data_IF_702385737380
#
_entry.id   IF_702385737380
#
_cell.length_a   1.000
_cell.length_b   1.000
_cell.length_c   1.000
_cell.angle_alpha   90.00
_cell.angle_beta   90.00
_cell.angle_gamma   90.00
#
_symmetry.space_group_name_H-M   'P 1'
#
loop_
_entity.id
_entity.type
_entity.pdbx_description
1 polymer ?
#
# COMPACT_ATOMS: atom_id res chain seq x y z
N UNK A 1 -14.28 -11.69 -17.72
CA UNK A 1 -14.03 -11.11 -16.00
C UNK A 1 -13.51 -11.16 -15.60
N UNK A 2 -11.87 -12.11 -15.02
CA UNK A 2 -11.14 -12.19 -14.40
C UNK A 2 -10.16 -11.40 -14.60
N UNK A 3 -9.42 -10.66 -15.61
CA UNK A 3 -8.94 -10.49 -16.23
C UNK A 3 -9.06 -8.59 -16.05
N UNK A 4 -10.00 -7.92 -16.14
CA UNK A 4 -10.74 -6.94 -15.73
C UNK A 4 -10.71 -6.86 -14.14
N UNK A 5 -11.07 -7.52 -13.59
CA UNK A 5 -10.96 -7.45 -11.79
C UNK A 5 -9.31 -7.08 -11.58
N UNK A 6 -8.46 -8.15 -12.12
CA UNK A 6 -6.82 -7.77 -12.09
C UNK A 6 -6.35 -6.67 -12.46
N UNK A 7 -6.59 -6.40 -13.53
CA UNK A 7 -6.13 -4.90 -14.14
C UNK A 7 -6.54 -3.91 -12.93
N UNK A 8 -7.73 -3.68 -12.76
CA UNK A 8 -8.60 -2.59 -11.54
C UNK A 8 -7.77 -2.71 -10.22
N UNK A 9 -7.42 -4.06 -9.60
CA UNK A 9 -6.68 -4.14 -9.03
C UNK A 9 -5.04 -3.68 -9.00
N UNK A 10 -4.51 -3.86 -10.18
CA UNK A 10 -3.39 -3.62 -10.35
C UNK A 10 -2.74 -1.99 -10.65
N UNK A 11 -3.94 -1.41 -10.99
CA UNK A 11 -4.26 0.39 -10.92
C UNK A 11 -4.59 0.90 -9.24
N UNK A 12 -5.11 0.41 -8.73
CA UNK A 12 -5.47 0.70 -7.02
C UNK A 12 -4.60 0.47 -6.86
N UNK A 13 -3.15 -0.71 -6.49
CA UNK A 13 -2.04 -0.50 -6.02
C UNK A 13 -1.32 0.31 -6.24
N UNK A 14 -1.41 0.18 -7.86
CA UNK A 14 0.27 1.29 -8.55
C UNK A 14 -0.45 3.22 -8.08
N UNK A 15 -1.67 3.29 -7.95
CA UNK A 15 -1.84 4.58 -7.48
C UNK A 15 -2.11 4.78 -6.26
N UNK A 16 -1.84 3.86 -5.01
CA UNK A 16 -1.74 3.42 -3.80
C UNK A 16 0.36 3.75 -3.12
N UNK A 17 0.82 3.29 -4.01
CA UNK A 17 2.20 3.57 -4.35
C UNK A 17 2.19 5.31 -5.11
N UNK A 18 2.04 5.43 -6.22
CA UNK A 18 1.84 7.17 -6.11
C UNK A 18 1.66 7.87 -5.37
N UNK A 19 0.36 7.49 -4.44
CA UNK A 19 0.44 8.45 -3.22
C UNK A 19 0.56 8.66 -2.07
N UNK A 20 1.78 8.34 -1.83
CA UNK A 20 3.07 7.90 -1.43
C UNK A 20 3.79 9.70 -1.65
N UNK A 21 3.61 9.96 -2.74
CA UNK A 21 3.72 11.68 -3.21
C UNK A 21 3.17 12.72 -3.37
N UNK A 22 1.64 12.10 -3.04
CA UNK A 22 0.46 12.74 -3.61
C UNK A 22 -0.21 12.46 -4.85
N UNK A 23 0.32 11.13 -5.72
CA UNK A 23 0.19 11.42 -7.32
C UNK A 23 -0.54 10.40 -7.55
N UNK A 24 -1.79 11.18 -7.58
CA UNK A 24 -3.19 9.58 -8.38
C UNK A 24 -2.81 9.60 -9.45
N UNK A 25 -1.67 8.53 -9.71
CA UNK A 25 -1.65 7.79 -11.12
C UNK A 25 -0.54 6.91 -10.90
N UNK A 26 -1.50 5.85 -11.43
CA UNK A 26 -0.51 4.16 -11.17
C UNK A 26 0.43 4.55 -12.73
N UNK A 27 1.05 4.76 -13.40
CA UNK A 27 2.56 5.19 -13.95
C UNK A 27 3.20 6.14 -13.19
N UNK A 28 2.64 6.46 -12.40
CA UNK A 28 4.11 7.54 -11.09
C UNK A 28 4.13 6.51 -10.48
N UNK A 29 3.40 5.83 -9.40
CA UNK A 29 3.74 4.68 -8.45
C UNK A 29 3.97 3.43 -8.89
N UNK A 30 4.27 3.18 -10.39
CA UNK A 30 4.83 1.55 -10.98
C UNK A 30 6.45 2.62 -11.42
N UNK A 31 6.40 3.57 -11.57
CA UNK A 31 7.91 4.45 -11.90
C UNK A 31 8.57 4.40 -10.13
N UNK A 32 7.88 4.94 -9.11
CA UNK A 32 8.56 4.94 -7.68
C UNK A 32 8.62 3.21 -7.33
N UNK A 33 7.96 2.58 -7.82
CA UNK A 33 7.90 0.97 -7.36
C UNK A 33 9.41 0.40 -8.23
N UNK A 34 9.53 0.89 -9.11
CA UNK A 34 10.89 0.26 -10.29
C UNK A 34 12.25 0.71 -9.66
N UNK A 35 11.88 2.28 -8.78
CA UNK A 35 13.25 3.07 -8.02
C UNK A 35 13.60 2.17 -6.95
N UNK A 36 12.55 1.73 -6.27
CA UNK A 36 12.74 1.20 -4.78
C UNK A 36 13.26 -0.44 -5.42
N UNK A 37 12.76 -1.19 -6.51
CA UNK A 37 13.38 -2.38 -6.86
C UNK A 37 14.90 -2.94 -6.91
N UNK A 38 15.06 -1.62 -7.93
CA UNK A 38 16.26 -0.95 -8.21
C UNK A 38 17.61 -1.04 -7.22
N UNK A 39 17.19 -0.13 -5.64
CA UNK A 39 17.91 -0.47 -5.05
C UNK A 39 17.56 -1.23 -4.11
N UNK A 40 16.59 -1.88 -3.69
CA UNK A 40 16.57 -3.56 -3.12
C UNK A 40 14.80 -4.17 -3.52
N UNK A 41 15.56 -5.61 -3.67
CA UNK A 41 14.25 -6.55 -3.84
C UNK A 41 13.39 -6.49 -2.60
N UNK A 42 13.86 -6.81 -1.64
CA UNK A 42 13.24 -7.23 -0.15
C UNK A 42 12.47 -5.87 -0.12
N UNK A 43 13.11 -4.42 -0.70
CA UNK A 43 12.02 -3.48 0.20
C UNK A 43 10.72 -3.30 -0.63
N UNK A 44 11.23 -3.39 -2.23
CA UNK A 44 10.40 -3.78 -3.08
C UNK A 44 8.85 -4.36 -2.78
N UNK A 45 9.36 -5.67 -2.63
CA UNK A 45 7.86 -6.80 -2.37
C UNK A 45 7.36 -6.42 -0.40
N UNK A 46 8.23 -5.38 0.63
CA UNK A 46 7.80 -4.91 1.55
C UNK A 46 6.79 -3.91 1.52
N UNK A 47 6.72 -2.76 0.40
CA UNK A 47 6.58 -1.67 0.20
C UNK A 47 4.75 -2.05 -0.58
N UNK A 48 5.25 -3.61 -1.44
CA UNK A 48 4.07 -4.32 -1.94
C UNK A 48 2.84 -5.00 -1.24
N UNK A 49 3.81 -5.36 -0.44
CA UNK A 49 2.88 -6.60 0.95
C UNK A 49 2.37 -5.22 1.66
N UNK A 50 2.59 -4.20 1.74
CA UNK A 50 2.19 -3.40 3.34
C UNK A 50 0.97 -2.18 2.36
N UNK A 51 1.08 -2.02 1.00
CA UNK A 51 -0.13 -1.52 0.28
C UNK A 51 -1.14 -2.91 0.11
N UNK A 52 -0.73 -3.97 -0.14
CA UNK A 52 -2.09 -4.77 -0.34
C UNK A 52 -2.10 -4.77 0.98
N UNK A 53 -1.86 -4.99 2.36
CA UNK A 53 -2.62 -5.58 3.36
C UNK A 53 -3.69 -3.92 3.82
N UNK A 54 -3.13 -3.14 4.05
CA UNK A 54 -3.60 -2.19 3.82
C UNK A 54 -5.26 -1.64 2.85
N UNK A 55 -4.58 -2.23 1.74
CA UNK A 55 -5.95 -1.63 0.85
C UNK A 55 -6.75 -2.95 0.83
N UNK A 56 -6.84 -4.13 1.35
CA UNK A 56 -7.42 -5.13 1.77
C UNK A 56 -8.02 -5.09 3.07
N UNK A 57 -7.29 -4.33 3.72
CA UNK A 57 -8.23 -3.71 5.53
C UNK A 57 -9.09 -2.63 5.17
N UNK A 58 -9.24 -1.97 4.15
CA UNK A 58 -9.97 -0.90 3.80
C UNK A 58 -11.45 -1.69 2.93
N UNK A 59 -10.78 -2.83 1.88
CA UNK A 59 -12.08 -3.05 1.49
C UNK A 59 -12.98 -4.03 2.28
N UNK A 60 -12.46 -5.03 2.93
CA UNK A 60 -13.32 -5.64 3.75
C UNK A 60 -13.90 -4.76 5.25
N UNK A 61 -13.46 -3.76 5.63
CA UNK A 61 -14.20 -2.63 6.50
C UNK A 61 -15.26 -2.20 5.65
N UNK A 62 -15.52 -1.88 4.68
CA UNK A 62 -16.41 -1.55 3.96
C UNK A 62 -16.10 0.05 3.70
N UNK A 63 -15.04 0.57 3.49
CA UNK A 63 -14.70 1.82 3.24
C UNK A 63 -15.30 2.44 1.92
N UNK A 64 -14.96 3.63 1.43
CA UNK A 64 -15.69 4.11 0.58
C UNK A 64 -14.65 3.54 -1.14
N UNK A 65 -15.83 3.55 -1.91
CA UNK A 65 -14.88 2.55 -2.61
C UNK A 65 -13.90 3.39 -4.37
N UNK A 66 -14.62 4.70 -4.06
CA UNK A 66 -13.61 5.72 -5.02
C UNK A 66 -12.45 6.08 -4.38
N UNK A 67 -12.62 6.58 -2.47
CA UNK A 67 -11.48 6.51 -2.20
C UNK A 67 -10.39 5.35 -2.00
N UNK A 68 -10.81 4.13 -2.12
CA UNK A 68 -9.93 2.58 -2.89
C UNK A 68 -9.34 2.78 -4.05
N UNK A 69 -10.43 3.76 -5.16
CA UNK A 69 -10.21 3.27 -6.38
C UNK A 69 -8.86 4.11 -6.91
N UNK A 70 -8.57 5.47 -5.89
CA UNK A 70 -8.07 6.54 -5.91
C UNK A 70 -6.52 5.98 -5.16
N UNK A 71 -6.64 4.81 -4.58
CA UNK A 71 -5.22 4.57 -3.97
C UNK A 71 -5.38 5.22 -2.08
N UNK A 72 -6.21 6.34 -1.58
CA UNK A 72 -5.99 6.67 -0.62
C UNK A 72 -5.60 5.75 0.66
N UNK A 73 -5.75 4.27 0.66
CA UNK A 73 -5.85 3.57 1.89
C UNK A 73 -4.24 2.48 1.51
N UNK A 74 -3.67 2.73 0.26
CA UNK A 74 -2.55 2.08 -0.06
C UNK A 74 -0.84 2.45 0.38
N UNK A 75 -0.71 3.90 0.27
CA UNK A 75 0.03 4.51 0.50
C UNK A 75 0.61 4.16 2.17
N UNK A 76 0.10 4.62 3.07
CA UNK A 76 0.70 4.34 3.99
C UNK A 76 0.77 3.16 4.53
N UNK A 77 0.33 1.46 4.56
CA UNK A 77 0.84 0.56 3.94
C UNK A 77 2.33 0.55 3.29
N UNK A 78 2.27 1.08 2.00
CA UNK A 78 3.37 1.01 1.20
C UNK A 78 4.19 1.68 2.12
N UNK A 79 4.43 2.92 2.99
CA UNK A 79 5.31 3.50 3.74
C UNK A 79 5.80 2.33 5.00
N UNK A 80 4.76 1.94 5.28
CA UNK A 80 4.49 0.72 6.42
C UNK A 80 5.47 -0.33 6.27
N UNK A 81 5.49 -0.79 5.20
CA UNK A 81 6.86 -1.83 4.95
C UNK A 81 7.96 -1.16 4.37
N UNK A 82 7.98 -0.57 3.39
CA UNK A 82 9.56 0.56 3.62
C UNK A 82 10.11 0.76 4.94
N UNK A 83 9.43 0.93 6.04
CA UNK A 83 9.77 0.96 7.12
C UNK A 83 10.48 -0.11 7.84
N UNK A 84 9.58 -1.18 7.93
CA UNK A 84 9.90 -2.23 8.66
C UNK A 84 11.39 -3.14 7.14
N UNK A 85 11.71 -2.81 6.39
CA UNK A 85 12.46 -3.10 4.82
C UNK A 85 14.16 -1.97 5.54
N UNK A 86 13.46 -1.11 6.39
CA UNK A 86 14.56 -0.18 6.06
C UNK A 86 15.17 -0.33 7.84
N UNK A 87 14.43 -0.25 8.78
CA UNK A 87 14.79 -0.24 10.56
C UNK A 87 14.90 -1.64 10.99
N UNK A 88 14.82 -2.83 10.43
CA UNK A 88 14.19 -3.71 10.62
C UNK A 88 14.94 -5.27 10.28
N UNK A 89 15.46 -5.68 11.16
CA UNK A 89 15.67 -7.30 10.80
C UNK A 89 14.23 -7.86 9.95
N UNK A 90 14.21 -8.67 9.09
CA UNK A 90 13.60 -9.43 8.59
C UNK A 90 13.32 -10.69 9.33
N UNK A 91 12.37 -10.96 10.17
CA UNK A 91 11.66 -12.06 11.27
C UNK A 91 10.33 -11.73 10.78
N UNK A 92 9.88 -12.68 11.42
CA UNK A 92 8.45 -13.47 11.77
C UNK A 92 7.67 -12.06 12.29
N UNK A 93 8.46 -11.47 13.30
CA UNK A 93 8.29 -10.71 14.70
C UNK A 93 7.75 -9.52 13.58
N UNK A 94 8.93 -8.86 13.20
CA UNK A 94 8.41 -7.57 12.04
C UNK A 94 7.98 -7.90 11.02
N UNK A 95 7.76 -8.88 10.07
CA UNK A 95 6.40 -9.34 9.11
C UNK A 95 4.99 -8.95 10.23
N UNK A 96 4.65 -9.29 11.25
CA UNK A 96 3.58 -9.23 11.73
C UNK A 96 3.77 -8.06 12.37
N UNK A 97 4.32 -7.60 12.69
CA UNK A 97 4.63 -5.34 13.29
C UNK A 97 4.10 -4.86 11.70
N UNK A 98 4.70 -5.29 10.88
CA UNK A 98 4.47 -4.75 9.34
C UNK A 98 2.67 -5.12 9.04
N UNK A 99 2.23 -6.33 8.93
CA UNK A 99 0.54 -6.20 8.89
C UNK A 99 0.00 -5.75 9.93
N UNK A 100 -0.20 -5.91 10.80
CA UNK A 100 -1.01 -5.09 12.23
C UNK A 100 -0.80 -3.68 11.88
N UNK A 101 0.25 -2.69 11.77
CA UNK A 101 0.84 -1.65 11.32
C UNK A 101 0.03 -0.80 10.12
N UNK A 102 0.06 -1.49 8.87
CA UNK A 102 -0.45 -1.82 7.95
C UNK A 102 -1.87 -1.60 7.87
N UNK A 103 -2.67 -2.21 9.24
CA UNK A 103 -4.04 -2.37 9.01
C UNK A 103 -4.59 -1.39 10.01
N UNK A 104 -3.52 -1.15 10.91
CA UNK A 104 -4.00 0.21 11.84
C UNK A 104 -3.84 1.40 11.32
N UNK A 105 -2.64 1.48 10.03
CA UNK A 105 -2.63 2.79 9.39
C UNK A 105 -3.97 3.26 8.12
N UNK A 106 -4.52 2.41 7.94
CA UNK A 106 -5.87 2.21 6.89
C UNK A 106 -7.13 2.70 8.25
N UNK A 107 -7.00 2.37 9.49
CA UNK A 107 -8.25 3.25 10.11
C UNK A 107 -7.64 4.34 10.64
N UNK A 108 -6.73 4.71 10.73
CA UNK A 108 -6.18 6.13 11.39
C UNK A 108 -6.67 6.96 10.19
N UNK A 109 -6.09 6.69 8.89
CA UNK A 109 -6.43 7.19 7.31
C UNK A 109 -7.95 7.31 7.08
N UNK A 110 -8.76 6.20 7.55
CA UNK A 110 -10.25 6.39 7.34
C UNK A 110 -10.87 7.78 8.70
N UNK A 111 -9.76 7.27 9.70
CA UNK A 111 -10.15 8.81 11.00
C UNK A 111 -10.10 10.63 10.49
N UNK A 112 -8.90 10.31 9.94
CA UNK A 112 -8.44 11.56 9.18
C UNK A 112 -9.40 12.03 7.87
N UNK A 113 -9.90 10.85 7.37
CA UNK A 113 -10.84 11.56 6.07
C UNK A 113 -12.14 11.41 6.15
N UNK A 114 -12.65 11.21 7.76
CA UNK A 114 -14.10 11.83 7.99
C UNK A 114 -14.02 13.06 8.96
N UNK A 115 -13.41 14.00 8.86
CA UNK A 115 -13.13 15.44 9.02
C UNK A 115 -13.06 16.19 8.24
#
# INVERSE_FOLDING_TARGET
>A
MKEAFTRKSLLILGRGIGQVMFQNNALSGLLMLIGIFLNSWQMGLLAVSGNIISTLTARISGYDCDDIKNGLYGFNGTLVGIAVGVFMLLTVSSLMLMAIASCASTYIARFFNMQ
#
